data_IF_017909570625
#
_entry.id   IF_017909570625
#
_cell.length_a   1.000
_cell.length_b   1.000
_cell.length_c   1.000
_cell.angle_alpha   90.00
_cell.angle_beta   90.00
_cell.angle_gamma   90.00
#
_symmetry.space_group_name_H-M   'P 1'
#
loop_
_entity.id
_entity.type
_entity.pdbx_description
1 polymer ?
#
# COMPACT_ATOMS: atom_id res chain seq x y z
N UNK A 1 24.13 -44.29 -8.30
CA UNK A 1 24.92 -42.63 -8.18
C UNK A 1 25.81 -42.60 -7.94
N UNK A 2 26.25 -41.82 -7.78
CA UNK A 2 27.53 -41.01 -7.35
C UNK A 2 27.42 -39.98 -5.86
N UNK A 3 27.57 -40.30 -5.12
CA UNK A 3 27.80 -39.68 -3.62
C UNK A 3 27.00 -38.08 -4.07
N UNK A 4 27.88 -37.61 -4.87
CA UNK A 4 27.49 -36.33 -5.21
C UNK A 4 26.01 -35.90 -5.81
N UNK A 5 25.56 -36.88 -6.61
CA UNK A 5 24.49 -36.20 -7.02
C UNK A 5 23.26 -36.71 -5.98
N UNK A 6 23.30 -37.40 -5.16
CA UNK A 6 22.31 -37.73 -4.11
C UNK A 6 22.10 -35.99 -3.20
N UNK A 7 23.32 -35.95 -3.09
CA UNK A 7 23.82 -34.45 -1.98
C UNK A 7 22.82 -33.41 -2.94
N UNK A 8 23.61 -33.02 -4.37
CA UNK A 8 22.71 -32.04 -4.96
C UNK A 8 21.14 -32.22 -4.90
N UNK A 9 20.80 -33.14 -5.23
CA UNK A 9 18.91 -33.82 -5.47
C UNK A 9 18.95 -33.19 -4.02
N UNK A 10 19.53 -33.82 -2.75
CA UNK A 10 18.61 -33.62 -1.65
C UNK A 10 18.78 -31.87 -1.04
N UNK A 11 19.34 -31.12 -1.37
CA UNK A 11 19.92 -29.83 -1.59
C UNK A 11 19.12 -28.91 -1.99
N UNK A 12 18.55 -29.54 -3.10
CA UNK A 12 17.80 -29.04 -3.96
C UNK A 12 16.53 -28.92 -3.62
N UNK A 13 15.98 -30.19 -2.87
CA UNK A 13 14.65 -30.94 -2.73
C UNK A 13 14.28 -29.91 -1.34
N UNK A 14 15.42 -29.27 -0.52
CA UNK A 14 15.28 -28.43 1.04
C UNK A 14 14.98 -27.17 0.16
N UNK A 15 15.87 -26.85 -0.78
CA UNK A 15 15.48 -25.22 -1.00
C UNK A 15 14.14 -24.92 -1.69
N UNK A 16 13.75 -25.88 -2.40
CA UNK A 16 12.28 -25.71 -2.88
C UNK A 16 11.18 -25.68 -1.84
N UNK A 17 11.41 -26.65 -0.97
CA UNK A 17 10.66 -26.55 0.35
C UNK A 17 11.01 -25.53 1.54
N UNK A 18 12.36 -24.64 1.50
CA UNK A 18 11.90 -23.25 2.08
C UNK A 18 11.58 -22.25 1.10
N UNK A 19 11.67 -22.11 -0.38
CA UNK A 19 11.02 -21.12 -0.84
C UNK A 19 9.93 -21.08 -0.43
N UNK A 20 8.70 -22.32 -0.44
CA UNK A 20 7.29 -22.46 -0.57
C UNK A 20 6.87 -22.24 0.85
N UNK A 21 7.79 -22.71 1.69
CA UNK A 21 7.49 -22.44 3.45
C UNK A 21 7.22 -20.83 3.82
N UNK A 22 8.36 -19.96 3.06
CA UNK A 22 8.51 -18.56 2.73
C UNK A 22 7.37 -17.24 2.96
N UNK A 23 6.49 -18.26 2.85
CA UNK A 23 5.13 -17.14 2.73
C UNK A 23 4.46 -17.49 3.48
N UNK A 24 4.72 -17.58 4.95
CA UNK A 24 4.19 -17.39 6.22
C UNK A 24 3.96 -16.09 6.88
N UNK A 25 3.57 -15.30 5.92
CA UNK A 25 3.31 -14.05 6.55
C UNK A 25 1.93 -14.47 7.25
N UNK A 26 2.81 -14.16 8.97
CA UNK A 26 1.28 -14.40 9.68
C UNK A 26 -0.08 -12.88 9.54
N UNK A 27 -0.80 -13.13 8.98
CA UNK A 27 -2.21 -12.60 8.60
C UNK A 27 -2.17 -12.06 9.93
N UNK A 28 -2.59 -10.38 9.64
CA UNK A 28 -2.84 -9.20 10.70
C UNK A 28 -3.83 -10.08 11.53
N UNK A 29 -4.01 -10.34 12.75
CA UNK A 29 -4.73 -10.48 13.31
C UNK A 29 -5.04 -8.99 14.40
N UNK A 30 -6.54 -8.58 14.10
CA UNK A 30 -6.90 -7.42 14.76
C UNK A 30 -7.39 -7.60 15.85
N UNK A 31 -6.49 -7.79 16.81
CA UNK A 31 -6.84 -8.02 18.69
C UNK A 31 -7.79 -9.15 18.79
N UNK A 32 -7.48 -10.15 17.88
CA UNK A 32 -8.11 -11.91 18.44
C UNK A 32 -7.29 -12.88 17.92
N UNK A 33 -7.11 -13.67 19.16
CA UNK A 33 -6.05 -14.61 18.97
C UNK A 33 -6.05 -15.66 17.47
N UNK A 34 -6.79 -15.11 16.29
CA UNK A 34 -7.20 -16.16 15.13
C UNK A 34 -6.91 -14.91 14.06
N UNK A 35 -5.99 -15.37 13.23
CA UNK A 35 -5.97 -15.08 11.83
C UNK A 35 -7.55 -14.49 11.34
N UNK A 36 -7.03 -13.47 10.30
CA UNK A 36 -8.58 -13.05 10.05
C UNK A 36 -9.08 -13.97 8.78
N UNK A 37 -8.47 -14.53 8.28
CA UNK A 37 -8.90 -15.77 6.93
C UNK A 37 -9.24 -16.70 7.97
N UNK A 38 -8.89 -17.35 9.36
CA UNK A 38 -9.38 -18.77 10.10
C UNK A 38 -10.40 -17.87 10.67
N UNK A 39 -11.16 -17.16 11.24
CA UNK A 39 -12.31 -16.65 11.52
C UNK A 39 -13.35 -16.40 10.25
N UNK A 40 -12.82 -15.80 9.03
CA UNK A 40 -13.98 -15.88 7.98
C UNK A 40 -14.31 -17.50 7.33
N UNK A 41 -13.18 -18.19 7.59
CA UNK A 41 -13.18 -19.82 6.56
C UNK A 41 -14.47 -20.05 8.03
N UNK A 42 -14.25 -20.39 9.27
CA UNK A 42 -14.61 -20.86 10.51
C UNK A 42 -16.26 -20.15 10.54
N UNK A 43 -16.41 -18.77 10.02
CA UNK A 43 -18.09 -18.69 10.05
C UNK A 43 -18.37 -18.99 8.71
N UNK A 44 -18.11 -19.20 7.87
CA UNK A 44 -18.75 -19.59 6.48
C UNK A 44 -18.89 -21.24 6.77
N UNK A 45 -18.05 -22.25 7.31
CA UNK A 45 -18.26 -23.95 7.97
C UNK A 45 -19.55 -24.12 8.79
N UNK A 46 -19.58 -22.34 9.61
CA UNK A 46 -20.78 -22.63 10.60
C UNK A 46 -22.11 -21.78 10.12
N UNK A 47 -21.90 -21.74 8.52
CA UNK A 47 -23.32 -21.33 7.86
C UNK A 47 -23.73 -22.38 7.12
N UNK A 48 -22.83 -23.37 6.68
CA UNK A 48 -23.30 -24.27 5.96
C UNK A 48 -23.93 -25.44 7.02
N UNK A 49 -25.17 -25.76 6.39
CA UNK A 49 -25.96 -26.52 7.53
C UNK A 49 -25.00 -28.33 6.83
N UNK A 50 -24.12 -28.32 8.19
CA UNK A 50 -23.82 -29.94 8.15
C UNK A 50 -25.07 -30.70 8.09
N UNK A 51 -25.03 -31.92 6.74
CA UNK A 51 -25.91 -32.68 6.91
C UNK A 51 -25.72 -33.85 8.04
N UNK A 52 -26.20 -33.52 8.93
CA UNK A 52 -26.21 -34.87 10.16
C UNK A 52 -27.86 -35.00 9.98
N UNK A 53 -28.09 -36.34 9.81
CA UNK A 53 -29.24 -36.50 9.81
C UNK A 53 -30.36 -36.95 10.91
N UNK A 54 -29.92 -35.31 11.73
CA UNK A 54 -30.60 -35.37 12.82
C UNK A 54 -31.60 -34.26 12.69
N UNK A 55 -33.01 -34.55 13.09
CA UNK A 55 -33.92 -33.90 12.54
C UNK A 55 -34.36 -32.27 12.77
N UNK A 56 -33.41 -31.83 12.69
CA UNK A 56 -33.24 -30.21 13.39
C UNK A 56 -33.70 -29.18 12.18
N UNK A 57 -34.60 -29.73 11.68
CA UNK A 57 -35.42 -28.38 11.43
C UNK A 57 -35.48 -27.51 11.61
N UNK A 58 -35.39 -26.21 11.83
CA UNK A 58 -35.17 -24.30 12.41
C UNK A 58 -36.74 -24.93 13.16
N UNK A 59 -37.16 -25.36 13.86
CA UNK A 59 -38.22 -25.09 14.85
C UNK A 59 -38.43 -22.88 15.03
N UNK A 60 -38.88 -22.99 14.13
CA UNK A 60 -39.13 -21.52 14.14
C UNK A 60 -40.17 -21.23 15.54
N UNK A 61 -39.50 -21.19 16.21
CA UNK A 61 -39.95 -21.04 17.90
C UNK A 61 -40.60 -19.41 17.38
N UNK A 62 -42.04 -19.04 17.88
CA UNK A 62 -42.38 -18.36 17.42
C UNK A 62 -41.68 -17.19 19.24
N UNK A 63 -41.30 -16.12 18.17
CA UNK A 63 -40.72 -15.28 19.89
C UNK A 63 -41.90 -15.06 20.03
N UNK A 64 -41.34 -15.06 21.89
CA UNK A 64 -42.36 -14.96 22.99
C UNK A 64 -43.21 -13.60 22.71
N UNK A 65 -43.97 -12.91 23.45
CA UNK A 65 -44.96 -12.37 23.54
C UNK A 65 -43.69 -10.96 23.88
N UNK A 66 -43.92 -9.97 23.14
CA UNK A 66 -42.74 -8.89 23.94
C UNK A 66 -44.17 -8.26 25.36
N UNK A 67 -43.14 -8.49 26.12
CA UNK A 67 -43.86 -8.52 28.08
C UNK A 67 -43.94 -6.78 27.70
N UNK A 68 -44.80 -6.16 27.51
CA UNK A 68 -45.44 -5.05 27.82
C UNK A 68 -45.43 -4.58 29.14
N UNK A 69 -44.29 -3.70 29.52
CA UNK A 69 -44.40 -3.01 30.98
C UNK A 69 -46.28 -2.49 31.60
N UNK A 70 -47.03 -3.15 32.52
CA UNK A 70 -48.13 -2.78 32.74
C UNK A 70 -48.11 -0.56 32.23
N UNK A 71 -49.69 -0.25 32.24
CA UNK A 71 -49.47 1.30 31.37
C UNK A 71 -48.98 1.83 32.45
N UNK A 72 -49.34 1.77 33.74
CA UNK A 72 -48.91 2.67 35.03
C UNK A 72 -47.38 1.95 36.01
N UNK A 73 -46.55 0.86 35.25
CA UNK A 73 -45.15 0.65 35.78
C UNK A 73 -43.82 1.64 35.25
N UNK A 74 -43.78 2.85 35.53
CA UNK A 74 -42.78 3.51 35.64
C UNK A 74 -41.61 2.51 35.69
N UNK A 75 -40.88 2.03 34.30
CA UNK A 75 -39.81 1.42 34.15
C UNK A 75 -38.65 2.41 34.76
N UNK A 76 -38.03 2.67 36.21
CA UNK A 76 -36.86 2.96 36.82
C UNK A 76 -35.87 2.86 35.33
N UNK A 77 -35.86 3.38 34.42
CA UNK A 77 -34.34 2.87 33.52
C UNK A 77 -33.17 2.58 34.09
N UNK A 78 -32.42 2.12 33.96
CA UNK A 78 -31.00 1.91 34.47
C UNK A 78 -30.39 3.51 34.21
N UNK A 79 -29.47 3.86 34.91
CA UNK A 79 -28.97 5.41 35.03
C UNK A 79 -28.24 5.12 32.95
N UNK A 80 -28.06 6.12 32.15
CA UNK A 80 -27.35 5.55 30.97
C UNK A 80 -25.76 5.32 31.59
N UNK A 81 -25.38 4.58 30.71
CA UNK A 81 -24.01 3.93 30.30
C UNK A 81 -23.15 5.51 30.55
N UNK A 82 -22.33 5.59 31.81
CA UNK A 82 -21.05 7.09 31.62
C UNK A 82 -20.14 6.71 30.23
N UNK A 83 -20.39 7.68 29.83
CA UNK A 83 -19.72 7.97 28.12
C UNK A 83 -18.21 7.53 28.57
N UNK A 84 -17.79 5.96 28.54
CA UNK A 84 -16.56 5.60 28.44
C UNK A 84 -15.29 6.83 28.19
N UNK A 85 -15.47 7.59 27.52
CA UNK A 85 -14.38 8.78 26.57
C UNK A 85 -13.38 9.10 27.14
N UNK A 86 -13.11 8.95 28.66
CA UNK A 86 -12.17 9.83 29.51
C UNK A 86 -11.17 8.28 29.99
N UNK A 87 -11.52 6.80 29.87
CA UNK A 87 -10.69 5.82 30.14
C UNK A 87 -10.57 4.84 28.80
N UNK A 88 -10.55 5.77 27.87
CA UNK A 88 -9.83 5.12 26.92
C UNK A 88 -8.23 6.06 26.97
N UNK A 89 -6.85 5.21 27.15
CA UNK A 89 -5.64 5.89 27.41
C UNK A 89 -5.92 6.73 25.76
N UNK A 90 -5.99 8.10 25.87
CA UNK A 90 -6.00 9.39 24.79
C UNK A 90 -4.76 9.40 24.09
N UNK A 91 -4.11 8.22 23.56
CA UNK A 91 -2.91 7.83 23.12
C UNK A 91 -2.88 9.05 22.21
N UNK A 92 -1.90 9.93 23.11
CA UNK A 92 -1.87 11.32 22.90
C UNK A 92 -1.34 11.72 21.07
N UNK A 93 -2.72 12.38 20.28
CA UNK A 93 -2.93 12.36 19.36
C UNK A 93 -1.43 12.36 18.03
N UNK A 94 -0.50 13.36 18.69
CA UNK A 94 0.44 13.87 18.32
C UNK A 94 1.75 12.29 18.27
N UNK A 95 1.61 11.34 19.13
CA UNK A 95 2.38 10.68 19.62
C UNK A 95 1.71 9.22 18.26
N UNK A 96 0.19 9.41 18.22
CA UNK A 96 -0.64 8.07 17.33
C UNK A 96 0.06 9.06 15.95
N UNK A 97 -0.09 10.12 15.66
CA UNK A 97 0.51 10.76 14.30
C UNK A 97 1.40 10.37 13.81
N UNK A 98 2.53 10.19 14.61
CA UNK A 98 4.04 10.23 14.19
C UNK A 98 3.96 8.89 14.09
N UNK A 99 3.57 7.91 14.92
CA UNK A 99 3.43 6.35 14.97
C UNK A 99 3.20 5.97 13.20
N UNK A 100 2.16 6.80 12.89
CA UNK A 100 1.30 6.49 11.93
C UNK A 100 2.03 6.61 10.51
N UNK A 101 2.74 7.73 10.72
CA UNK A 101 3.96 8.22 9.61
C UNK A 101 5.07 6.96 9.47
N UNK A 102 5.78 7.00 10.68
CA UNK A 102 6.83 5.99 10.79
C UNK A 102 6.16 4.65 10.09
N UNK A 103 5.25 4.02 10.20
CA UNK A 103 4.36 2.60 9.59
C UNK A 103 4.59 2.62 8.19
N UNK A 104 3.93 4.21 7.77
CA UNK A 104 3.60 4.03 6.04
C UNK A 104 5.13 4.14 6.03
N UNK A 105 5.90 5.09 6.05
CA UNK A 105 7.44 5.12 6.29
C UNK A 105 8.23 3.80 5.34
N UNK A 106 7.76 2.97 6.33
CA UNK A 106 8.66 1.37 6.66
C UNK A 106 7.56 0.41 5.27
N UNK A 107 6.53 1.09 5.20
CA UNK A 107 5.50 0.46 3.74
C UNK A 107 6.02 1.26 2.58
N UNK A 108 6.43 1.72 2.28
CA UNK A 108 6.63 2.54 0.87
C UNK A 108 5.90 3.29 0.55
N UNK A 109 4.81 3.57 1.05
CA UNK A 109 3.47 4.34 0.36
C UNK A 109 3.76 5.73 0.40
N UNK A 110 3.95 6.21 -0.67
CA UNK A 110 4.29 7.88 -0.93
C UNK A 110 2.68 8.47 -1.23
N UNK A 111 2.82 9.68 -0.26
CA UNK A 111 1.31 10.54 0.02
C UNK A 111 1.46 10.98 -1.36
N UNK A 112 0.61 10.54 -2.23
CA UNK A 112 0.51 11.45 -3.56
C UNK A 112 -0.88 12.11 -3.29
N UNK A 113 -0.76 13.50 -2.26
CA UNK A 113 -2.44 14.52 -1.87
C UNK A 113 -2.57 14.87 -3.75
N UNK A 114 -2.92 14.06 -4.61
CA UNK A 114 -3.92 14.46 -5.86
C UNK A 114 -4.68 13.70 -5.87
N UNK A 115 -6.06 14.11 -6.09
CA UNK A 115 -7.11 13.65 -6.65
C UNK A 115 -6.58 12.97 -7.84
N UNK A 116 -6.82 11.88 -8.00
CA UNK A 116 -6.09 10.49 -9.40
C UNK A 116 -7.58 11.19 -10.16
N UNK A 117 -7.51 12.19 -11.25
CA UNK A 117 -8.30 11.93 -12.05
C UNK A 117 -7.75 11.60 -13.27
N UNK A 118 -9.41 10.95 -13.87
CA UNK A 118 -9.03 9.49 -14.42
C UNK A 118 -8.48 10.19 -16.22
N UNK A 119 -7.56 11.15 -16.23
CA UNK A 119 -7.20 11.45 -17.52
C UNK A 119 -5.31 11.71 -16.87
N UNK A 120 -5.16 11.59 -15.59
CA UNK A 120 -3.52 11.03 -15.53
C UNK A 120 -2.98 9.71 -15.36
N UNK A 121 -2.17 9.93 -16.63
CA UNK A 121 -1.41 8.91 -16.63
C UNK A 121 -0.84 8.10 -15.37
N UNK A 122 -0.51 7.23 -15.24
CA UNK A 122 0.22 6.44 -13.63
C UNK A 122 1.64 6.73 -13.85
N UNK A 123 2.38 7.06 -12.33
CA UNK A 123 3.52 7.89 -12.39
C UNK A 123 4.72 7.01 -13.15
N UNK A 124 4.39 5.67 -13.34
CA UNK A 124 5.33 4.97 -13.92
C UNK A 124 5.55 5.34 -15.45
N UNK A 125 4.73 6.15 -16.18
CA UNK A 125 5.26 6.96 -17.62
C UNK A 125 5.54 8.29 -17.62
N UNK A 126 5.40 9.14 -15.93
CA UNK A 126 5.80 10.20 -15.83
C UNK A 126 7.23 10.17 -15.47
N UNK A 127 8.44 9.29 -15.38
CA UNK A 127 9.41 8.83 -14.95
C UNK A 127 10.22 9.34 -16.10
N UNK A 128 11.31 10.26 -16.17
CA UNK A 128 12.10 10.46 -17.45
C UNK A 128 12.95 8.98 -17.18
N UNK A 129 13.66 8.49 -18.38
CA UNK A 129 14.65 7.63 -18.52
C UNK A 129 15.40 7.52 -17.13
N UNK A 130 16.28 6.41 -16.60
CA UNK A 130 17.48 6.91 -15.17
C UNK A 130 18.55 7.54 -16.63
N UNK A 131 18.50 7.72 -17.31
CA UNK A 131 19.74 8.48 -18.16
C UNK A 131 19.63 10.31 -19.00
N UNK A 132 18.34 9.92 -18.46
CA UNK A 132 18.14 11.55 -19.02
C UNK A 132 18.90 12.34 -18.42
N UNK A 133 19.49 13.39 -19.40
CA UNK A 133 20.30 14.76 -18.55
C UNK A 133 19.32 15.60 -17.87
N UNK A 134 19.03 15.84 -16.55
CA UNK A 134 17.88 16.35 -15.68
C UNK A 134 18.99 17.98 -15.71
N UNK A 135 18.25 19.29 -15.91
CA UNK A 135 18.90 20.42 -15.24
C UNK A 135 19.52 20.90 -16.41
N UNK A 136 19.78 20.38 -17.92
CA UNK A 136 20.31 20.64 -19.00
C UNK A 136 19.69 22.14 -19.51
N UNK A 137 19.67 23.05 -19.32
CA UNK A 137 18.92 23.34 -20.19
C UNK A 137 19.75 24.22 -21.67
N UNK A 138 18.97 23.74 -23.10
CA UNK A 138 20.02 24.24 -23.89
C UNK A 138 19.99 25.40 -24.29
N UNK A 139 21.16 26.02 -24.87
CA UNK A 139 21.18 27.13 -25.50
C UNK A 139 19.78 27.80 -26.16
N UNK A 140 19.49 29.07 -26.00
CA UNK A 140 18.82 29.80 -26.84
C UNK A 140 19.04 29.97 -28.35
N UNK A 141 18.28 29.44 -29.42
CA UNK A 141 18.68 29.74 -30.76
C UNK A 141 19.10 31.24 -31.35
N UNK A 142 18.98 32.11 -30.14
CA UNK A 142 19.45 33.64 -30.29
C UNK A 142 20.73 33.22 -30.18
N UNK A 143 21.21 32.62 -29.22
CA UNK A 143 22.64 32.47 -28.37
C UNK A 143 23.74 31.82 -29.50
N UNK A 144 23.00 30.49 -30.35
CA UNK A 144 23.66 29.98 -31.19
C UNK A 144 23.86 30.64 -32.58
N UNK A 145 23.03 31.28 -32.87
CA UNK A 145 22.78 32.29 -34.45
C UNK A 145 23.95 33.32 -34.17
N UNK A 146 24.13 33.79 -32.96
CA UNK A 146 25.01 34.80 -32.79
C UNK A 146 26.37 34.12 -32.52
N UNK A 147 26.91 33.10 -31.95
CA UNK A 147 27.80 32.20 -32.15
C UNK A 147 28.49 32.21 -33.68
N UNK A 148 27.08 31.41 -34.03
CA UNK A 148 27.62 31.23 -36.14
C UNK A 148 27.90 32.46 -36.59
N UNK A 149 27.06 33.41 -36.27
CA UNK A 149 27.80 34.80 -37.17
C UNK A 149 29.12 35.42 -36.65
N UNK A 150 29.14 35.53 -35.61
CA UNK A 150 30.69 35.50 -35.02
C UNK A 150 31.55 34.47 -35.53
N UNK A 151 31.45 33.52 -35.59
CA UNK A 151 32.38 32.49 -36.38
C UNK A 151 32.78 32.90 -37.45
N UNK A 152 31.75 33.13 -38.19
CA UNK A 152 31.47 33.29 -39.61
C UNK A 152 32.13 34.30 -39.92
N UNK A 153 31.90 35.46 -38.87
CA UNK A 153 33.05 37.04 -39.46
C UNK A 153 34.46 36.43 -38.91
N UNK A 154 35.00 36.40 -38.13
CA UNK A 154 36.10 35.16 -37.37
C UNK A 154 36.69 34.79 -38.69
N UNK A 155 36.01 34.03 -39.49
CA UNK A 155 36.98 32.84 -40.42
C UNK A 155 37.45 34.16 -41.20
N UNK A 156 36.07 34.80 -42.04
CA UNK A 156 36.49 35.55 -43.05
C UNK A 156 37.16 36.61 -42.67
N UNK A 157 37.79 37.45 -41.34
CA UNK A 157 38.60 38.05 -40.66
C UNK A 157 39.98 37.61 -40.80
N UNK A 158 39.86 36.72 -40.17
CA UNK A 158 41.28 35.95 -39.94
C UNK A 158 42.39 35.80 -41.60
N UNK A 159 41.27 35.28 -42.42
CA UNK A 159 41.70 35.04 -43.83
C UNK A 159 42.37 36.29 -44.34
N UNK A 160 41.33 37.78 -44.40
CA UNK A 160 41.86 38.93 -44.78
C UNK A 160 43.15 39.38 -44.12
N UNK A 161 42.95 39.22 -43.03
CA UNK A 161 44.54 39.64 -41.90
C UNK A 161 45.69 38.36 -42.25
N UNK A 162 45.67 37.50 -42.94
CA UNK A 162 46.61 36.63 -43.19
C UNK A 162 47.18 37.21 -44.55
N UNK A 163 46.49 37.88 -45.36
CA UNK A 163 47.00 38.37 -46.74
C UNK A 163 47.69 39.52 -46.92
N UNK A 164 47.90 40.46 -45.80
CA UNK A 164 48.65 41.48 -46.00
C UNK A 164 49.72 41.71 -45.59
N UNK A 165 50.91 41.55 -46.04
CA UNK A 165 52.43 41.33 -45.77
C UNK A 165 53.21 42.75 -45.41
N UNK A 166 52.65 43.17 -44.16
CA UNK A 166 53.64 44.37 -43.76
C UNK A 166 53.40 44.82 -42.64
#
# INVERSE_FOLDING_TARGET
MKKREVNIVLMSTLSVCFILTGCRVPAPTYGTDKAVSLQFVDDIVKLVPSSSSDDNQPVMKRRPQLVYPEPNSRAVLPPPQANNTEDSPQLNVKQQHKRYLFRRQATGEEYVNYQRDLSEPPLVYRQPAKTAPVGQKGQDESVKERKRKRAARKAGSGEKKSLWPF
#
